data_IF_752949058550
#
_entry.id   IF_752949058550
#
_cell.length_a   1.000
_cell.length_b   1.000
_cell.length_c   1.000
_cell.angle_alpha   90.00
_cell.angle_beta   90.00
_cell.angle_gamma   90.00
#
_symmetry.space_group_name_H-M   'P 1'
#
loop_
_entity.id
_entity.type
_entity.pdbx_description
1 polymer ?
#
# COMPACT_ATOMS: atom_id res chain seq x y z
N UNK A 1 -0.07 -11.11 50.05
CA UNK A 1 -1.09 -10.22 48.79
C UNK A 1 -0.98 -10.11 47.80
N UNK A 2 -1.54 -10.29 47.08
CA UNK A 2 -1.52 -10.36 44.88
C UNK A 2 -0.94 -8.83 44.76
N UNK A 3 -0.03 -8.59 44.02
CA UNK A 3 0.31 -6.96 43.84
C UNK A 3 -0.24 -6.94 42.32
N UNK A 4 -1.63 -7.15 41.54
CA UNK A 4 -2.43 -7.02 40.55
C UNK A 4 -3.03 -5.74 40.92
N UNK A 5 -3.07 -4.72 40.21
CA UNK A 5 -3.79 -3.54 40.22
C UNK A 5 -5.17 -4.12 39.71
N UNK A 6 -6.18 -3.62 40.04
CA UNK A 6 -7.81 -3.74 39.34
C UNK A 6 -7.58 -3.51 38.33
N UNK A 7 -8.49 -4.46 37.40
CA UNK A 7 -8.50 -4.43 36.00
C UNK A 7 -9.33 -3.12 35.89
N UNK A 8 -9.01 -1.92 34.94
CA UNK A 8 -10.23 -0.82 34.94
C UNK A 8 -10.99 -1.22 33.68
N UNK A 9 -12.35 -0.88 34.11
CA UNK A 9 -13.68 -0.83 33.15
C UNK A 9 -13.79 0.26 32.77
N UNK A 10 -14.90 -0.14 31.24
CA UNK A 10 -15.24 1.02 30.32
C UNK A 10 -15.84 2.33 30.78
N UNK A 11 -16.28 2.60 31.94
CA UNK A 11 -16.68 3.93 32.83
C UNK A 11 -14.85 4.70 33.22
N UNK A 12 -14.23 3.80 33.15
CA UNK A 12 -12.97 4.47 33.50
C UNK A 12 -12.56 5.17 32.44
N UNK A 13 -12.62 4.55 31.34
CA UNK A 13 -11.99 5.04 30.10
C UNK A 13 -12.90 6.90 30.04
N UNK A 14 -14.15 6.77 30.16
CA UNK A 14 -15.34 7.60 29.73
C UNK A 14 -14.97 8.69 30.90
N UNK A 15 -14.56 8.35 32.10
CA UNK A 15 -14.28 9.24 33.09
C UNK A 15 -13.02 10.15 33.25
N UNK A 16 -11.79 9.86 32.38
CA UNK A 16 -10.52 10.16 31.81
C UNK A 16 -10.82 11.07 30.86
N UNK A 17 -11.58 11.27 29.81
CA UNK A 17 -12.40 11.57 28.94
C UNK A 17 -12.58 12.84 29.12
N UNK A 18 -13.59 12.96 29.81
CA UNK A 18 -14.45 14.50 30.51
C UNK A 18 -13.29 14.80 31.46
N UNK A 19 -12.24 13.68 32.94
CA UNK A 19 -11.24 15.02 32.98
C UNK A 19 -10.39 15.32 32.13
N UNK A 20 -9.76 15.09 30.84
CA UNK A 20 -9.12 15.98 29.68
C UNK A 20 -9.72 16.51 29.71
N UNK A 21 -10.94 16.88 29.29
CA UNK A 21 -11.79 17.45 28.21
C UNK A 21 -12.09 18.86 29.46
N UNK A 22 -11.75 18.41 30.84
CA UNK A 22 -12.02 19.69 32.04
C UNK A 22 -10.51 20.24 32.08
N UNK A 23 -9.59 19.75 31.62
CA UNK A 23 -7.98 20.75 32.20
C UNK A 23 -7.38 22.10 31.54
N UNK A 24 -7.59 22.73 32.01
CA UNK A 24 -6.93 24.24 31.71
C UNK A 24 -5.78 24.25 30.93
N UNK A 25 -5.20 23.31 29.75
CA UNK A 25 -4.01 23.67 29.43
C UNK A 25 -4.01 24.16 28.04
N UNK A 26 -2.93 25.05 28.11
CA UNK A 26 -2.77 25.48 26.86
C UNK A 26 -2.94 24.46 25.49
N UNK A 27 -2.24 23.23 25.33
CA UNK A 27 -1.60 22.33 24.48
C UNK A 27 -2.30 21.34 24.07
N UNK A 28 -4.02 21.24 25.10
CA UNK A 28 -4.86 20.14 25.11
C UNK A 28 -5.38 19.92 23.89
N UNK A 29 -6.04 20.64 23.09
CA UNK A 29 -6.49 21.10 21.78
C UNK A 29 -5.16 20.28 20.79
N UNK A 30 -4.34 20.19 20.76
CA UNK A 30 -2.72 19.65 19.99
C UNK A 30 -3.05 18.50 19.92
N UNK A 31 -2.70 18.30 21.18
CA UNK A 31 -2.80 16.57 22.14
C UNK A 31 -4.11 15.70 20.98
N UNK A 32 -5.57 16.37 21.71
CA UNK A 32 -6.50 16.34 21.21
C UNK A 32 -6.70 15.61 19.56
N UNK A 33 -6.47 17.02 19.05
CA UNK A 33 -6.42 17.09 17.36
C UNK A 33 -5.15 15.69 16.66
N UNK A 34 -4.09 15.67 17.25
CA UNK A 34 -2.99 14.77 16.73
C UNK A 34 -3.50 13.51 17.38
N UNK A 35 -4.42 13.08 18.38
CA UNK A 35 -4.77 11.61 18.88
C UNK A 35 -6.00 11.25 17.92
N UNK A 36 -6.94 12.29 17.45
CA UNK A 36 -7.75 12.10 16.27
C UNK A 36 -7.13 11.86 15.10
N UNK A 37 -6.49 12.92 14.49
CA UNK A 37 -5.65 12.86 13.42
C UNK A 37 -4.99 11.91 13.08
N UNK A 38 -4.18 11.20 13.69
CA UNK A 38 -3.16 10.30 13.53
C UNK A 38 -4.15 8.94 12.99
N UNK A 39 -5.01 8.47 13.99
CA UNK A 39 -5.93 7.23 13.37
C UNK A 39 -6.45 7.40 12.00
N UNK A 40 -7.13 9.01 11.81
CA UNK A 40 -8.20 9.18 11.32
C UNK A 40 -7.25 8.93 9.91
N UNK A 41 -5.85 9.40 9.43
CA UNK A 41 -5.00 9.40 8.44
C UNK A 41 -4.62 7.84 8.34
N UNK A 42 -4.75 7.36 8.97
CA UNK A 42 -4.74 5.75 8.95
C UNK A 42 -5.90 5.16 8.10
N UNK A 43 -6.82 5.54 8.81
CA UNK A 43 -8.27 4.59 8.21
C UNK A 43 -8.57 5.24 6.70
N UNK A 44 -7.79 6.60 6.50
CA UNK A 44 -7.94 7.48 5.46
C UNK A 44 -7.21 6.67 4.16
N UNK A 45 -6.26 6.20 5.27
CA UNK A 45 -4.80 5.55 3.94
C UNK A 45 -5.55 4.09 3.28
N UNK A 46 -6.24 3.42 4.03
CA UNK A 46 -6.84 2.10 4.14
C UNK A 46 -7.95 2.33 2.99
N UNK A 47 -8.60 3.71 3.28
CA UNK A 47 -10.07 3.60 2.66
C UNK A 47 -9.67 3.73 1.35
N UNK A 48 -8.54 4.79 1.16
CA UNK A 48 -8.15 5.38 -0.40
C UNK A 48 -7.62 3.74 -1.62
N UNK A 49 -6.70 2.83 -0.31
CA UNK A 49 -5.90 2.14 -0.94
C UNK A 49 -7.05 0.11 -1.27
N UNK A 50 -8.46 0.74 -0.30
CA UNK A 50 -9.25 -0.34 -0.52
C UNK A 50 -10.02 -0.17 -1.96
N UNK A 51 -10.06 0.97 -2.60
CA UNK A 51 -10.42 1.12 -3.56
C UNK A 51 -9.83 1.17 -4.72
N UNK A 52 -8.42 0.47 -5.01
CA UNK A 52 -7.86 0.14 -6.03
C UNK A 52 -8.32 -1.04 -5.95
N UNK A 53 -8.11 -1.70 -7.22
CA UNK A 53 -8.35 -3.63 -7.38
C UNK A 53 -6.87 -3.97 -7.49
N UNK A 54 -6.61 -5.04 -6.09
CA UNK A 54 -5.82 -5.41 -6.10
C UNK A 54 -5.09 -6.17 -7.44
N UNK A 55 -3.96 -6.00 -7.75
CA UNK A 55 -2.74 -6.62 -9.03
C UNK A 55 -3.52 -8.06 -9.24
N UNK A 56 -4.30 -8.45 -10.48
CA UNK A 56 -4.90 -9.44 -10.69
C UNK A 56 -3.59 -10.37 -10.95
N UNK A 57 -3.78 -11.36 -10.41
CA UNK A 57 -2.88 -12.92 -10.21
C UNK A 57 -2.51 -12.98 -11.67
N UNK A 58 -0.92 -12.61 -11.80
CA UNK A 58 -0.54 -13.01 -13.21
C UNK A 58 -0.45 -14.63 -12.75
N UNK A 59 -0.89 -15.43 -14.10
CA UNK A 59 -0.88 -17.19 -14.09
C UNK A 59 0.31 -17.09 -15.06
N UNK A 60 1.30 -17.56 -14.71
CA UNK A 60 1.95 -17.59 -16.05
C UNK A 60 1.87 -18.75 -16.42
N UNK A 61 1.20 -19.44 -17.54
CA UNK A 61 1.52 -20.64 -18.33
C UNK A 61 2.65 -20.81 -18.89
N UNK A 62 3.60 -22.09 -17.96
CA UNK A 62 4.27 -22.56 -18.79
C UNK A 62 4.40 -23.36 -20.30
N UNK A 63 4.27 -23.16 -21.36
CA UNK A 63 3.95 -23.73 -22.42
C UNK A 63 4.84 -25.05 -22.17
N UNK A 64 3.98 -26.45 -22.67
CA UNK A 64 4.81 -27.46 -22.87
C UNK A 64 5.39 -27.17 -24.76
N UNK A 65 6.81 -27.69 -24.74
CA UNK A 65 7.22 -27.97 -25.83
C UNK A 65 7.55 -29.29 -26.09
N UNK A 66 7.63 -29.74 -27.45
CA UNK A 66 7.58 -31.18 -28.53
C UNK A 66 9.37 -31.01 -27.90
N UNK A 67 9.99 -32.10 -27.68
CA UNK A 67 11.37 -32.22 -27.47
C UNK A 67 12.08 -32.60 -28.44
N UNK A 68 11.21 -32.78 -29.94
CA UNK A 68 11.96 -32.44 -31.12
C UNK A 68 12.01 -31.49 -31.82
N UNK A 69 11.28 -30.35 -31.18
CA UNK A 69 11.30 -28.43 -31.83
C UNK A 69 12.82 -28.27 -32.79
N UNK A 70 12.65 -27.83 -33.99
CA UNK A 70 13.89 -27.61 -34.14
C UNK A 70 14.34 -26.12 -33.76
N UNK A 71 15.45 -26.11 -33.85
CA UNK A 71 16.21 -24.31 -33.41
C UNK A 71 16.22 -23.51 -34.32
N UNK A 72 15.68 -23.56 -35.27
CA UNK A 72 15.63 -22.24 -35.94
C UNK A 72 14.12 -22.00 -35.50
N UNK A 73 12.84 -22.75 -35.20
CA UNK A 73 11.67 -22.22 -34.32
C UNK A 73 12.10 -21.56 -33.19
N UNK A 74 13.11 -22.40 -32.21
CA UNK A 74 13.25 -21.34 -31.05
C UNK A 74 13.16 -20.38 -31.07
N UNK A 75 14.71 -20.03 -32.02
CA UNK A 75 15.45 -18.64 -32.31
C UNK A 75 14.67 -17.75 -32.99
N UNK A 76 13.43 -18.01 -33.88
CA UNK A 76 12.44 -16.98 -34.32
C UNK A 76 11.25 -16.78 -33.18
N UNK A 77 10.90 -17.34 -32.00
CA UNK A 77 9.61 -17.30 -31.37
C UNK A 77 10.26 -16.85 -30.15
N UNK A 78 11.93 -16.75 -30.02
CA UNK A 78 13.04 -15.93 -28.57
C UNK A 78 13.19 -14.44 -29.27
N UNK A 79 12.74 -14.23 -30.79
CA UNK A 79 13.18 -12.61 -31.57
C UNK A 79 11.55 -12.40 -31.20
N UNK A 80 10.25 -12.85 -30.76
CA UNK A 80 9.21 -12.26 -31.16
C UNK A 80 9.14 -12.11 -29.27
N UNK A 81 9.38 -13.25 -28.67
CA UNK A 81 8.96 -12.41 -26.80
C UNK A 81 10.03 -11.86 -26.75
N UNK A 82 11.24 -11.61 -27.19
CA UNK A 82 12.00 -10.60 -26.59
C UNK A 82 11.43 -9.10 -27.21
N UNK A 83 11.02 -9.21 -28.35
CA UNK A 83 10.45 -8.18 -28.90
C UNK A 83 9.45 -7.07 -28.47
N UNK A 84 8.16 -8.47 -27.37
CA UNK A 84 7.12 -8.02 -27.00
C UNK A 84 7.55 -7.22 -25.25
N UNK A 85 8.61 -7.85 -24.95
CA UNK A 85 9.02 -8.01 -23.29
C UNK A 85 9.97 -6.16 -23.77
N UNK A 86 10.54 -5.61 -24.49
CA UNK A 86 11.30 -4.76 -24.96
C UNK A 86 9.85 -3.64 -25.24
N UNK A 87 9.03 -3.82 -25.57
CA UNK A 87 7.41 -2.57 -25.97
C UNK A 87 6.86 -2.82 -24.51
N UNK A 88 6.56 -3.73 -23.86
CA UNK A 88 6.64 -3.87 -22.27
C UNK A 88 7.17 -2.67 -21.42
N UNK A 89 8.59 -2.86 -21.83
CA UNK A 89 9.61 -1.79 -21.01
C UNK A 89 9.32 -0.56 -21.72
N UNK A 90 9.31 -0.20 -22.75
CA UNK A 90 9.62 0.98 -23.25
C UNK A 90 8.32 1.65 -22.76
N UNK A 91 6.91 0.89 -22.43
CA UNK A 91 5.41 1.78 -22.51
C UNK A 91 6.06 2.01 -20.70
N UNK A 92 6.79 0.86 -19.66
CA UNK A 92 6.66 1.13 -18.27
C UNK A 92 7.23 2.56 -18.06
N UNK A 93 8.33 2.63 -18.57
CA UNK A 93 9.87 3.68 -18.49
C UNK A 93 8.66 5.00 -19.35
N UNK A 94 7.88 5.07 -20.48
CA UNK A 94 7.32 6.36 -20.65
C UNK A 94 6.11 6.76 -19.59
N UNK A 95 5.49 5.99 -18.39
CA UNK A 95 4.44 5.97 -17.38
C UNK A 95 5.35 6.58 -16.54
N UNK A 96 6.78 5.95 -16.09
CA UNK A 96 7.39 6.42 -15.35
C UNK A 96 7.78 8.04 -15.07
N UNK A 97 8.33 8.35 -16.41
CA UNK A 97 8.94 9.23 -17.60
C UNK A 97 7.76 10.39 -17.20
N UNK A 98 6.81 10.20 -17.61
CA UNK A 98 5.27 10.93 -17.29
C UNK A 98 5.36 11.13 -15.97
N UNK A 99 5.49 10.44 -14.59
CA UNK A 99 5.47 10.96 -13.36
C UNK A 99 6.12 11.56 -12.47
N UNK A 100 7.51 11.29 -13.44
CA UNK A 100 8.36 11.91 -13.08
C UNK A 100 8.83 13.54 -13.77
N UNK A 101 8.38 14.25 -14.46
CA UNK A 101 7.42 15.21 -15.00
C UNK A 101 6.87 15.52 -14.68
N UNK A 102 5.29 15.07 -14.11
CA UNK A 102 4.25 15.82 -13.13
C UNK A 102 4.49 15.63 -12.34
N UNK A 103 5.33 15.52 -11.19
CA UNK A 103 5.87 15.59 -10.07
C UNK A 103 7.16 16.71 -9.64
N UNK A 104 8.03 16.96 -11.34
CA UNK A 104 8.94 17.78 -10.85
C UNK A 104 10.56 17.44 -10.69
N UNK A 105 10.48 15.84 -10.89
CA UNK A 105 11.34 15.07 -11.05
C UNK A 105 11.96 15.42 -11.88
N UNK A 106 13.43 15.80 -12.56
CA UNK A 106 14.03 16.02 -13.55
C UNK A 106 15.53 15.29 -13.17
#
# INVERSE_FOLDING_TARGET
MGALPRPSGPRAVWRDFKAFLNTEQRYRWIGLALAIFMPALMLAGFYVDSKKDPPKPQTIFVQSWPADRPDSVIIEQNRIDQAKKEARLAERQRQFKKLAKDLGIE
#
